data_IF_237416984039
#
_entry.id   IF_237416984039
#
_cell.length_a   1.000
_cell.length_b   1.000
_cell.length_c   1.000
_cell.angle_alpha   90.00
_cell.angle_beta   90.00
_cell.angle_gamma   90.00
#
_symmetry.space_group_name_H-M   'P 1'
#
loop_
_entity.id
_entity.type
_entity.pdbx_description
1 polymer ?
#
# COMPACT_ATOMS: atom_id res chain seq x y z
N UNK A 1 -29.74 46.30 -22.29
CA UNK A 1 -28.82 47.53 -22.97
C UNK A 1 -27.89 48.14 -22.27
N UNK A 2 -26.59 47.78 -22.64
CA UNK A 2 -25.45 48.44 -22.60
C UNK A 2 -24.56 48.16 -20.67
N UNK A 3 -24.05 47.21 -20.53
CA UNK A 3 -22.43 46.89 -21.11
C UNK A 3 -21.83 48.02 -20.50
N UNK A 4 -21.05 48.01 -19.49
CA UNK A 4 -19.65 48.77 -19.41
C UNK A 4 -19.36 48.26 -18.17
N UNK A 5 -18.54 47.43 -18.59
CA UNK A 5 -16.75 46.78 -18.27
C UNK A 5 -15.95 47.12 -17.04
N UNK A 6 -16.20 46.05 -16.08
CA UNK A 6 -15.15 45.89 -15.11
C UNK A 6 -14.95 44.42 -14.99
N UNK A 7 -14.55 43.43 -15.79
CA UNK A 7 -14.50 42.20 -15.57
C UNK A 7 -12.99 41.73 -16.38
N UNK A 8 -11.92 42.14 -16.55
CA UNK A 8 -10.64 41.62 -17.25
C UNK A 8 -9.51 42.04 -16.43
N UNK A 9 -9.30 42.22 -14.89
CA UNK A 9 -7.88 41.52 -14.33
C UNK A 9 -7.69 40.69 -13.34
N UNK A 10 -8.06 39.51 -14.14
CA UNK A 10 -7.87 38.27 -13.16
C UNK A 10 -7.37 37.09 -14.20
N UNK A 11 -6.30 37.69 -15.33
CA UNK A 11 -6.00 36.61 -16.30
C UNK A 11 -4.49 36.61 -17.08
N UNK A 12 -3.78 36.64 -15.63
CA UNK A 12 -2.05 36.90 -15.73
C UNK A 12 -1.17 35.39 -15.29
N UNK A 13 -2.74 34.66 -14.51
CA UNK A 13 -1.81 33.69 -14.02
C UNK A 13 -1.93 32.50 -14.66
N UNK A 14 -2.06 32.45 -16.14
CA UNK A 14 -2.27 31.29 -16.87
C UNK A 14 -0.84 31.21 -17.67
N UNK A 15 0.32 30.85 -17.20
CA UNK A 15 1.60 30.10 -18.03
C UNK A 15 1.98 29.03 -16.52
N UNK A 16 1.61 28.48 -15.67
CA UNK A 16 2.02 27.11 -15.56
C UNK A 16 0.48 26.23 -15.91
N UNK A 17 1.27 25.87 -17.73
CA UNK A 17 1.08 24.28 -17.84
C UNK A 17 1.50 23.53 -17.24
N UNK A 18 1.34 23.59 -16.13
CA UNK A 18 1.62 22.34 -14.96
C UNK A 18 0.67 21.07 -16.28
N UNK A 19 1.68 20.59 -17.32
CA UNK A 19 1.55 19.29 -17.66
C UNK A 19 0.64 18.27 -16.68
N UNK A 20 -0.56 17.69 -17.61
CA UNK A 20 -1.65 16.25 -16.69
C UNK A 20 0.01 15.43 -16.65
N UNK A 21 0.25 15.47 -14.72
CA UNK A 21 0.86 14.32 -14.63
C UNK A 21 -0.09 13.51 -13.53
N UNK A 22 -0.70 12.71 -14.14
CA UNK A 22 -1.01 11.59 -12.80
C UNK A 22 0.16 10.98 -11.59
N UNK A 23 0.91 12.63 -11.54
CA UNK A 23 1.98 12.43 -10.87
C UNK A 23 1.89 11.51 -9.08
N UNK A 24 0.53 11.46 -8.73
CA UNK A 24 -0.05 10.50 -7.50
C UNK A 24 -0.67 8.87 -8.29
N UNK A 25 -0.27 8.67 -10.01
CA UNK A 25 -0.64 7.37 -10.15
C UNK A 25 0.76 6.71 -10.54
N UNK A 26 1.95 7.40 -9.47
CA UNK A 26 3.08 6.32 -9.84
C UNK A 26 4.18 6.07 -8.67
N UNK A 27 3.30 5.92 -7.16
CA UNK A 27 4.37 5.75 -6.20
C UNK A 27 3.30 5.23 -4.89
N UNK A 28 2.46 4.54 -5.22
CA UNK A 28 2.01 3.39 -4.31
C UNK A 28 3.01 1.92 -4.78
N UNK A 29 4.75 2.13 -5.15
CA UNK A 29 5.18 1.34 -4.96
C UNK A 29 5.11 0.70 -3.27
N UNK A 30 5.02 -0.40 -3.20
CA UNK A 30 5.05 -1.48 -1.57
C UNK A 30 5.86 -0.30 -0.74
N UNK A 31 4.70 0.11 -0.19
CA UNK A 31 5.05 0.92 2.07
C UNK A 31 4.80 -0.46 2.09
N UNK A 32 5.99 -1.73 2.65
CA UNK A 32 5.73 -2.42 3.64
C UNK A 32 5.59 -1.69 4.68
N UNK A 33 5.67 -0.50 5.53
CA UNK A 33 5.34 -0.17 6.43
C UNK A 33 4.17 -0.41 6.94
N UNK A 34 2.67 -0.18 6.59
CA UNK A 34 1.45 -0.64 6.54
C UNK A 34 1.48 -1.69 6.98
N UNK A 35 1.44 -2.23 8.26
CA UNK A 35 0.49 -3.33 8.93
C UNK A 35 -0.78 -4.03 8.20
N UNK A 36 -1.31 -2.80 7.87
CA UNK A 36 -2.65 -3.46 7.08
C UNK A 36 -2.70 -4.37 5.70
N UNK A 37 -1.63 -3.61 5.27
CA UNK A 37 -1.32 -4.31 3.45
C UNK A 37 -0.85 -5.51 3.66
N UNK A 38 0.34 -5.88 4.90
CA UNK A 38 0.90 -7.32 4.86
C UNK A 38 -0.25 -8.43 5.26
N UNK A 39 -0.94 -7.83 6.37
CA UNK A 39 -2.49 -8.54 6.59
C UNK A 39 -2.80 -8.87 5.52
N UNK A 40 -3.57 -7.89 4.50
CA UNK A 40 -4.39 -8.59 3.04
C UNK A 40 -3.74 -9.01 2.29
N UNK A 41 -2.13 -9.26 2.06
CA UNK A 41 -1.32 -10.06 1.42
C UNK A 41 -1.49 -11.25 2.19
N UNK A 42 -1.09 -11.22 3.28
CA UNK A 42 -0.97 -12.61 3.81
C UNK A 42 -2.74 -13.47 3.46
N UNK A 43 -3.73 -12.51 4.00
CA UNK A 43 -5.18 -13.22 3.57
C UNK A 43 -5.42 -13.66 2.15
N UNK A 44 -4.86 -12.96 1.33
CA UNK A 44 -4.92 -13.09 -0.22
C UNK A 44 -4.00 -14.67 -0.79
N UNK A 45 -3.03 -15.22 0.48
CA UNK A 45 -2.22 -16.03 0.22
C UNK A 45 -0.96 -15.97 -0.30
N UNK A 46 -0.52 -14.76 -0.25
CA UNK A 46 0.99 -14.32 -0.41
C UNK A 46 2.02 -14.81 0.86
N UNK A 47 2.53 -16.12 0.25
CA UNK A 47 3.86 -16.59 1.49
C UNK A 47 4.66 -15.92 1.67
N UNK A 48 4.99 -14.68 1.45
CA UNK A 48 6.06 -13.40 1.98
C UNK A 48 5.55 -12.62 2.76
N UNK A 49 4.01 -12.16 2.75
CA UNK A 49 3.44 -11.55 3.71
C UNK A 49 3.34 -12.33 4.44
N UNK A 50 2.43 -13.74 4.62
CA UNK A 50 2.84 -14.68 5.36
C UNK A 50 3.79 -15.04 6.62
N UNK A 51 4.83 -15.14 5.80
CA UNK A 51 6.17 -15.20 6.72
C UNK A 51 6.34 -14.19 7.50
N UNK A 52 5.78 -12.52 6.83
CA UNK A 52 6.15 -11.29 7.82
C UNK A 52 5.45 -11.12 8.49
N UNK A 53 3.93 -11.49 8.46
CA UNK A 53 2.99 -11.44 9.18
C UNK A 53 2.89 -12.68 10.60
N UNK A 54 3.89 -13.83 10.09
CA UNK A 54 4.32 -14.80 11.86
C UNK A 54 5.60 -14.05 12.16
N UNK A 55 6.56 -13.23 11.75
CA UNK A 55 7.22 -12.63 12.53
C UNK A 55 6.93 -11.43 12.85
N UNK A 56 5.61 -10.51 13.10
CA UNK A 56 5.22 -10.05 13.61
C UNK A 56 4.63 -10.30 15.42
N UNK A 57 3.95 -11.60 14.86
CA UNK A 57 3.28 -12.43 15.80
C UNK A 57 4.37 -13.14 16.72
N UNK A 58 5.35 -13.38 16.46
CA UNK A 58 6.40 -13.89 17.24
C UNK A 58 6.86 -12.61 18.21
N UNK A 59 7.46 -12.00 17.19
CA UNK A 59 7.98 -10.65 18.19
C UNK A 59 7.52 -9.47 18.61
N UNK A 60 5.96 -10.06 18.63
CA UNK A 60 4.76 -8.49 19.05
C UNK A 60 5.13 -7.23 18.33
N UNK A 61 5.43 -7.13 16.85
CA UNK A 61 5.46 -5.97 16.44
C UNK A 61 4.60 -4.76 15.90
N UNK A 62 5.18 -3.47 15.75
CA UNK A 62 3.89 -3.07 15.09
C UNK A 62 2.36 -2.88 15.36
N UNK A 63 2.22 -3.35 16.83
CA UNK A 63 0.81 -3.32 17.08
C UNK A 63 0.23 -4.44 17.12
N UNK A 64 0.81 -5.66 17.15
CA UNK A 64 0.62 -6.57 17.01
C UNK A 64 0.76 -7.68 18.45
N UNK A 65 -0.19 -8.10 18.98
CA UNK A 65 0.29 -8.80 20.31
C UNK A 65 1.03 -10.07 19.85
N UNK A 66 2.27 -10.28 20.67
CA UNK A 66 3.27 -11.89 20.84
C UNK A 66 2.25 -12.42 20.73
N UNK A 67 2.15 -13.44 19.70
CA UNK A 67 1.87 -14.96 19.75
C UNK A 67 2.33 -16.04 18.96
N UNK A 68 2.68 -16.91 19.91
CA UNK A 68 3.75 -17.80 19.09
C UNK A 68 3.37 -18.65 18.01
N UNK A 69 1.96 -19.34 18.61
CA UNK A 69 0.80 -20.14 18.10
C UNK A 69 0.63 -19.80 16.43
N UNK A 70 0.30 -18.03 16.27
CA UNK A 70 0.06 -18.19 15.43
C UNK A 70 0.80 -17.68 14.83
N UNK A 71 1.77 -17.11 14.73
CA UNK A 71 3.59 -17.12 14.42
C UNK A 71 3.38 -18.24 13.38
N UNK A 72 3.90 -19.50 13.93
CA UNK A 72 3.87 -21.05 13.07
C UNK A 72 2.70 -20.81 12.84
N UNK A 73 1.94 -20.82 12.77
CA UNK A 73 0.27 -20.83 12.06
C UNK A 73 1.20 -20.71 10.66
N UNK A 74 1.05 -19.25 10.28
CA UNK A 74 1.72 -18.07 9.29
C UNK A 74 2.65 -19.03 8.23
N UNK A 75 3.66 -19.18 9.04
CA UNK A 75 4.68 -20.04 8.25
C UNK A 75 4.56 -21.22 7.94
N UNK A 76 3.50 -21.96 8.67
CA UNK A 76 2.93 -23.24 8.06
C UNK A 76 2.36 -22.72 6.84
N UNK A 77 1.53 -22.28 6.51
CA UNK A 77 1.00 -21.88 5.27
C UNK A 77 1.70 -21.55 4.50
N UNK A 78 2.48 -20.60 4.51
CA UNK A 78 3.50 -20.00 3.74
C UNK A 78 4.56 -21.33 2.82
N UNK A 79 5.02 -21.82 4.08
CA UNK A 79 5.74 -23.27 3.40
C UNK A 79 4.91 -24.01 2.74
N UNK A 80 3.55 -24.08 3.20
CA UNK A 80 2.64 -25.27 1.96
C UNK A 80 2.82 -24.98 0.89
N UNK A 81 2.65 -23.37 0.34
CA UNK A 81 2.46 -23.17 -0.82
C UNK A 81 4.03 -22.50 -1.61
N UNK A 82 4.91 -22.17 -0.69
CA UNK A 82 6.33 -22.67 -1.11
C UNK A 82 7.10 -23.75 -1.38
N UNK A 83 6.29 -25.03 -0.93
CA UNK A 83 6.23 -26.65 -1.27
C UNK A 83 5.05 -26.71 -2.65
N UNK A 84 4.64 -26.03 -3.27
CA UNK A 84 3.93 -26.81 -4.66
C UNK A 84 5.25 -27.07 -5.16
N UNK A 85 5.25 -28.02 -5.65
CA UNK A 85 6.62 -28.68 -6.76
C UNK A 85 5.79 -28.21 -8.02
N UNK A 86 6.38 -26.52 -8.55
CA UNK A 86 6.52 -26.04 -9.95
C UNK A 86 6.68 -27.49 -10.86
N UNK A 87 5.30 -27.78 -11.81
CA UNK A 87 5.40 -28.85 -12.61
C UNK A 87 5.81 -28.03 -14.04
#
# INVERSE_FOLDING_TARGET
MNRRHACLLGLTVLAVAVVRTPSDARQEVANPQRVSDVIVLAQNGDPDAQVTLGGWYFGGQRGVRQDAREAVRWWRLSAEQGHIPAQ
#
